data_IF_622264244902
#
_entry.id   IF_622264244902
#
_cell.length_a   1.000
_cell.length_b   1.000
_cell.length_c   1.000
_cell.angle_alpha   90.00
_cell.angle_beta   90.00
_cell.angle_gamma   90.00
#
_symmetry.space_group_name_H-M   'P 1'
#
loop_
_entity.id
_entity.type
_entity.pdbx_description
1 polymer ?
#
# COMPACT_ATOMS: atom_id res chain seq x y z
N UNK A 1 72.75 25.77 -43.24
CA UNK A 1 71.45 25.13 -43.01
C UNK A 1 71.34 24.25 -41.57
N UNK A 2 72.01 24.92 -40.44
CA UNK A 2 71.92 24.23 -38.84
C UNK A 2 71.12 24.65 -38.02
N UNK A 3 70.97 25.86 -37.82
CA UNK A 3 69.70 26.30 -37.24
C UNK A 3 68.55 26.36 -36.94
N UNK A 4 68.20 25.88 -37.99
CA UNK A 4 66.31 25.72 -37.97
C UNK A 4 66.61 23.91 -37.39
N UNK A 5 67.16 23.17 -37.49
CA UNK A 5 66.46 21.88 -37.08
C UNK A 5 66.71 21.61 -35.03
N UNK A 6 66.97 22.89 -34.78
CA UNK A 6 67.37 22.64 -33.10
C UNK A 6 66.02 23.44 -32.27
N UNK A 7 65.70 24.54 -33.15
CA UNK A 7 64.87 25.44 -32.76
C UNK A 7 63.00 24.52 -32.85
N UNK A 8 63.14 22.96 -33.60
CA UNK A 8 62.52 22.18 -33.74
C UNK A 8 62.37 21.38 -32.44
N UNK A 9 63.36 20.43 -32.57
CA UNK A 9 63.45 19.47 -31.09
C UNK A 9 63.20 20.13 -29.84
N UNK A 10 63.42 21.47 -29.41
CA UNK A 10 62.87 22.39 -28.42
C UNK A 10 61.44 22.47 -28.04
N UNK A 11 61.28 23.06 -29.53
CA UNK A 11 59.11 22.68 -29.48
C UNK A 11 58.69 21.64 -29.32
N UNK A 12 59.06 20.83 -30.44
CA UNK A 12 58.66 18.87 -29.63
C UNK A 12 58.56 18.70 -28.38
N UNK A 13 59.89 18.96 -27.93
CA UNK A 13 60.30 18.79 -26.55
C UNK A 13 59.20 19.37 -25.42
N UNK A 14 58.73 20.51 -25.74
CA UNK A 14 58.09 21.51 -24.72
C UNK A 14 56.65 21.36 -25.30
N UNK A 15 55.96 20.38 -26.31
CA UNK A 15 54.79 20.11 -26.59
C UNK A 15 54.27 18.64 -25.90
N UNK A 16 55.51 18.38 -25.53
CA UNK A 16 55.64 16.46 -25.13
C UNK A 16 55.39 16.34 -23.81
N UNK A 17 55.98 17.62 -23.42
CA UNK A 17 55.80 17.91 -21.75
C UNK A 17 54.63 18.82 -21.35
N UNK A 18 53.89 19.49 -21.91
CA UNK A 18 52.61 20.09 -21.72
C UNK A 18 51.11 18.99 -22.01
N UNK A 19 51.57 17.78 -23.05
CA UNK A 19 50.50 16.30 -23.17
C UNK A 19 50.72 15.84 -22.08
N UNK A 20 52.08 15.51 -21.50
CA UNK A 20 52.49 14.55 -20.20
C UNK A 20 51.94 14.97 -19.12
N UNK A 21 51.38 16.79 -18.74
CA UNK A 21 50.71 17.52 -17.90
C UNK A 21 49.31 17.18 -17.96
N UNK A 22 48.78 17.69 -19.09
CA UNK A 22 47.53 17.43 -19.45
C UNK A 22 47.06 15.76 -18.94
N UNK A 23 47.79 14.90 -19.34
CA UNK A 23 47.50 12.98 -19.10
C UNK A 23 47.19 13.18 -17.52
N UNK A 24 48.23 13.54 -16.82
CA UNK A 24 48.14 13.41 -15.46
C UNK A 24 46.91 14.30 -14.39
N UNK A 25 46.92 15.04 -15.23
CA UNK A 25 45.58 16.43 -14.81
C UNK A 25 44.31 15.54 -15.41
N UNK A 26 43.59 14.96 -16.09
CA UNK A 26 42.70 14.05 -16.71
C UNK A 26 43.20 12.62 -15.49
N UNK A 27 44.30 12.31 -15.05
CA UNK A 27 44.45 11.27 -14.81
C UNK A 27 44.07 11.01 -12.94
N UNK A 28 44.07 12.19 -12.52
CA UNK A 28 43.81 12.81 -11.16
C UNK A 28 42.37 13.65 -11.34
N UNK A 29 41.58 13.60 -12.42
CA UNK A 29 40.01 13.79 -12.15
C UNK A 29 39.22 12.71 -12.77
N UNK A 30 39.94 11.77 -12.85
CA UNK A 30 39.40 10.24 -12.85
C UNK A 30 39.39 9.84 -12.01
N UNK A 31 41.00 9.92 -11.08
CA UNK A 31 40.85 9.32 -9.85
C UNK A 31 39.25 9.45 -8.81
N UNK A 32 39.27 11.20 -8.83
CA UNK A 32 38.23 11.73 -8.04
C UNK A 32 37.15 11.10 -8.79
N UNK A 33 36.60 11.28 -9.80
CA UNK A 33 35.45 10.96 -10.36
C UNK A 33 34.88 9.51 -9.65
N UNK A 34 36.22 8.14 -9.98
CA UNK A 34 36.34 7.05 -9.56
C UNK A 34 35.79 7.27 -7.96
N UNK A 35 36.74 7.89 -7.08
CA UNK A 35 36.68 8.06 -5.80
C UNK A 35 35.32 8.49 -5.26
N UNK A 36 34.90 9.33 -6.20
CA UNK A 36 33.03 9.85 -5.48
C UNK A 36 32.34 8.55 -5.94
N UNK A 37 32.62 7.97 -6.78
CA UNK A 37 31.71 7.27 -7.33
C UNK A 37 31.14 5.70 -6.19
N UNK A 38 32.88 5.08 -5.98
CA UNK A 38 32.99 4.26 -4.96
C UNK A 38 32.49 4.58 -3.57
N UNK A 39 32.42 6.20 -3.30
CA UNK A 39 31.79 6.63 -2.22
C UNK A 39 30.50 6.36 -1.81
N UNK A 40 29.39 6.38 -3.22
CA UNK A 40 28.26 6.23 -2.83
C UNK A 40 28.13 4.69 -2.82
N UNK A 41 28.80 3.95 -2.80
CA UNK A 41 28.23 2.77 -2.44
C UNK A 41 28.23 1.82 -0.95
N UNK A 42 27.26 2.97 -0.41
CA UNK A 42 26.97 2.35 0.58
C UNK A 42 25.73 1.19 0.49
N UNK A 43 26.44 -0.10 0.88
CA UNK A 43 25.13 -0.89 0.79
C UNK A 43 23.75 -0.76 0.95
N UNK A 44 22.82 -0.59 -0.24
CA UNK A 44 21.65 -0.73 -0.11
C UNK A 44 21.12 -1.98 -0.01
N UNK A 45 20.93 -2.71 1.70
CA UNK A 45 20.86 -3.68 1.84
C UNK A 45 19.45 -3.78 1.33
N UNK A 46 18.86 -4.39 0.18
CA UNK A 46 17.47 -4.61 -0.52
C UNK A 46 17.01 -5.58 0.64
N UNK A 47 16.11 -4.53 1.72
CA UNK A 47 15.10 -5.39 3.11
C UNK A 47 14.01 -5.75 2.03
N UNK A 48 14.26 -7.07 1.71
CA UNK A 48 13.61 -8.06 1.54
C UNK A 48 12.55 -8.95 2.51
N UNK A 49 12.53 -8.36 3.15
CA UNK A 49 11.10 -9.31 3.97
C UNK A 49 10.38 -8.65 4.72
N UNK A 50 9.10 -8.32 4.28
CA UNK A 50 8.17 -7.28 5.08
C UNK A 50 7.70 -7.88 6.58
N UNK A 51 8.33 -9.11 6.99
CA UNK A 51 8.54 -9.30 8.55
C UNK A 51 9.57 -8.60 9.25
N UNK A 52 10.81 -8.20 9.06
CA UNK A 52 12.03 -7.66 9.48
C UNK A 52 11.06 -6.15 9.90
N UNK A 53 10.78 -5.68 9.67
CA UNK A 53 9.84 -3.94 9.48
C UNK A 53 9.26 -4.21 10.61
N UNK A 54 8.08 -5.09 10.86
CA UNK A 54 7.19 -4.81 11.94
C UNK A 54 7.94 -5.12 13.13
N UNK A 55 8.61 -5.98 12.92
CA UNK A 55 9.37 -6.54 14.25
C UNK A 55 10.23 -5.30 14.73
N UNK A 56 11.11 -4.36 14.01
CA UNK A 56 11.72 -3.16 14.38
C UNK A 56 10.95 -1.91 14.01
N UNK A 57 9.44 -1.81 14.35
CA UNK A 57 8.23 -1.02 14.82
C UNK A 57 8.49 -0.87 15.79
N UNK A 58 9.25 0.15 16.90
CA UNK A 58 8.95 0.66 18.61
C UNK A 58 7.43 0.82 18.18
N UNK A 59 6.94 -0.03 18.49
CA UNK A 59 5.22 0.52 18.93
C UNK A 59 5.08 1.88 20.02
N UNK A 60 5.26 2.83 19.60
CA UNK A 60 5.31 3.66 20.77
C UNK A 60 3.62 4.10 21.01
N UNK A 61 3.35 4.64 22.18
CA UNK A 61 1.94 4.29 22.36
C UNK A 61 1.09 5.09 21.47
N UNK A 62 1.81 6.23 20.53
CA UNK A 62 0.92 6.84 19.30
C UNK A 62 1.02 5.74 18.07
N UNK A 63 1.18 4.89 18.25
CA UNK A 63 1.29 3.49 16.49
C UNK A 63 0.18 2.78 16.82
N UNK A 64 -0.95 3.00 15.78
CA UNK A 64 -1.35 1.90 15.56
C UNK A 64 -1.26 0.86 14.39
N UNK A 65 -1.55 -0.05 14.58
CA UNK A 65 -0.77 -1.32 13.14
C UNK A 65 -2.41 -2.12 13.04
N UNK A 66 -2.96 -2.04 11.59
CA UNK A 66 -3.80 -3.21 11.50
C UNK A 66 -3.74 -3.88 9.88
N UNK A 67 -4.39 -5.00 9.90
CA UNK A 67 -4.16 -5.52 8.86
C UNK A 67 -5.71 -5.12 8.00
N UNK A 68 -5.76 -4.62 6.75
CA UNK A 68 -6.53 -4.50 5.89
C UNK A 68 -6.84 -5.08 5.04
N UNK A 69 -7.74 -5.96 4.56
CA UNK A 69 -8.12 -6.68 3.03
C UNK A 69 -8.37 -5.78 2.00
N UNK A 70 -7.76 -6.85 0.89
CA UNK A 70 -7.30 -6.04 -0.58
C UNK A 70 -7.74 -6.45 -1.58
N UNK A 71 -7.85 -6.74 -2.84
CA UNK A 71 -7.38 -7.19 -4.05
C UNK A 71 -6.26 -7.15 -4.71
N UNK A 72 -5.54 -8.01 -5.27
CA UNK A 72 -4.28 -7.80 -5.83
C UNK A 72 -4.87 -7.44 -7.61
N UNK A 73 -3.92 -7.54 -8.54
CA UNK A 73 -4.13 -6.99 -9.71
C UNK A 73 -4.48 -8.46 -10.48
N UNK A 74 -4.75 -9.55 -9.90
CA UNK A 74 -5.16 -10.58 -10.45
C UNK A 74 -6.39 -11.49 -9.64
N UNK A 75 -7.09 -9.99 -9.10
CA UNK A 75 -8.76 -10.61 -8.53
C UNK A 75 -8.52 -11.44 -7.34
N UNK A 76 -7.61 -11.88 -6.65
CA UNK A 76 -7.42 -12.67 -5.63
C UNK A 76 -7.14 -11.76 -4.26
N UNK A 77 -7.91 -12.16 -3.13
CA UNK A 77 -7.77 -11.42 -1.82
C UNK A 77 -6.26 -11.18 -1.08
N UNK A 78 -6.15 -10.15 -0.73
CA UNK A 78 -4.32 -10.56 0.43
C UNK A 78 -5.28 -9.25 0.93
N UNK A 79 -3.78 -9.02 1.85
CA UNK A 79 -3.99 -8.01 3.11
C UNK A 79 -2.54 -7.04 2.88
N UNK A 80 -2.92 -5.68 3.34
CA UNK A 80 -2.19 -4.72 3.41
C UNK A 80 -2.06 -4.39 4.80
N UNK A 81 -0.55 -3.93 5.13
CA UNK A 81 -0.67 -3.73 6.86
C UNK A 81 -0.62 -2.18 6.86
N UNK A 82 -1.53 -1.48 7.76
CA UNK A 82 -2.14 -0.02 8.18
C UNK A 82 -1.51 0.22 9.40
N UNK A 83 -0.51 1.28 8.96
CA UNK A 83 -0.17 1.83 10.14
C UNK A 83 -0.45 3.31 10.45
N UNK A 84 -0.88 4.06 11.33
CA UNK A 84 -1.49 4.84 11.89
C UNK A 84 -0.03 5.68 13.10
N UNK A 85 0.58 6.93 13.05
CA UNK A 85 1.22 7.65 13.83
C UNK A 85 0.45 8.66 14.06
N UNK A 86 0.68 9.01 15.37
CA UNK A 86 0.13 10.29 16.22
C UNK A 86 1.36 11.23 16.72
N UNK A 87 1.88 12.36 16.08
CA UNK A 87 2.73 13.24 16.87
C UNK A 87 2.32 14.60 16.77
N UNK A 88 3.09 15.24 18.00
CA UNK A 88 2.93 15.99 17.99
C UNK A 88 3.17 17.19 16.64
N UNK A 89 2.37 18.60 16.85
CA UNK A 89 2.33 18.87 14.82
C UNK A 89 1.72 20.19 14.67
N UNK A 90 1.28 20.23 13.51
CA UNK A 90 0.26 21.07 13.22
C UNK A 90 -0.64 21.16 12.57
N UNK A 91 -1.57 19.68 12.58
CA UNK A 91 -2.49 19.27 12.25
C UNK A 91 -1.93 18.93 10.80
N UNK A 92 -1.06 18.52 10.40
CA UNK A 92 -0.75 18.09 9.09
C UNK A 92 -1.41 16.43 8.75
N UNK A 93 -1.61 16.05 7.60
CA UNK A 93 -1.73 14.35 7.38
C UNK A 93 -0.90 14.44 5.96
N UNK A 94 0.26 13.06 6.58
CA UNK A 94 1.22 12.95 5.75
C UNK A 94 1.11 11.31 5.53
N UNK A 95 1.47 10.77 4.39
CA UNK A 95 0.87 9.59 3.88
C UNK A 95 2.40 9.68 3.43
N UNK A 96 3.03 8.24 3.88
CA UNK A 96 3.98 7.24 3.33
C UNK A 96 3.59 5.76 2.58
N UNK A 97 3.67 5.84 1.36
CA UNK A 97 3.26 4.73 0.37
C UNK A 97 4.56 4.32 -0.50
N UNK A 98 4.81 2.97 -0.08
CA UNK A 98 5.68 3.32 -1.48
C UNK A 98 5.33 2.23 -2.52
N UNK A 99 3.98 1.39 -2.58
CA UNK A 99 3.27 0.94 -3.65
C UNK A 99 1.83 1.09 -3.83
N UNK A 100 1.42 2.37 -3.72
CA UNK A 100 0.39 2.50 -4.39
C UNK A 100 -0.14 3.08 -5.18
N UNK A 101 -0.43 2.57 -6.79
CA UNK A 101 -0.78 2.95 -7.87
C UNK A 101 -2.11 3.92 -8.15
N UNK A 102 -3.10 3.40 -7.46
CA UNK A 102 -3.96 4.19 -7.21
C UNK A 102 -4.35 5.12 -6.23
N UNK A 103 -3.60 6.01 -6.00
CA UNK A 103 -3.42 6.92 -4.61
C UNK A 103 -4.93 7.73 -4.65
N UNK A 104 -5.17 8.29 -5.59
CA UNK A 104 -6.27 9.42 -5.82
C UNK A 104 -7.54 9.34 -4.53
N UNK A 105 -7.77 8.18 -4.44
CA UNK A 105 -9.43 7.50 -4.08
C UNK A 105 -8.77 7.18 -2.40
N UNK A 106 -7.73 6.68 -2.16
CA UNK A 106 -7.01 6.40 -1.23
C UNK A 106 -7.07 7.60 -0.33
N UNK A 107 -6.42 8.70 -0.83
CA UNK A 107 -6.06 10.03 -0.01
C UNK A 107 -7.43 10.97 0.31
N UNK A 108 -8.32 10.35 -0.26
CA UNK A 108 -9.59 10.74 -0.22
C UNK A 108 -10.06 10.87 1.22
N UNK A 109 -10.11 9.04 1.05
CA UNK A 109 -10.46 8.22 1.85
C UNK A 109 -9.75 8.17 3.45
N UNK A 110 -8.20 8.43 3.17
CA UNK A 110 -8.02 9.29 4.72
C UNK A 110 -8.27 10.29 4.74
N UNK A 111 -8.75 11.37 4.08
CA UNK A 111 -9.21 12.52 4.47
C UNK A 111 -10.66 12.47 4.93
N UNK A 112 -11.36 11.75 4.85
CA UNK A 112 -12.90 11.56 5.67
C UNK A 112 -12.60 10.49 6.40
N UNK A 113 -11.89 9.83 6.53
CA UNK A 113 -11.69 8.88 7.90
C UNK A 113 -10.69 9.81 8.77
N UNK A 114 -10.09 10.66 8.77
CA UNK A 114 -9.06 11.72 9.99
C UNK A 114 -10.60 12.31 10.50
N UNK A 115 -11.72 13.36 9.69
CA UNK A 115 -12.75 14.27 9.88
C UNK A 115 -13.66 13.49 10.60
N UNK A 116 -13.77 11.78 10.13
CA UNK A 116 -15.20 11.35 10.89
C UNK A 116 -14.72 11.03 12.37
N UNK A 117 -12.78 10.62 12.34
CA UNK A 117 -12.67 10.41 13.48
C UNK A 117 -12.51 11.16 14.55
N UNK A 118 -12.10 12.28 13.94
CA UNK A 118 -12.20 13.86 14.82
C UNK A 118 -13.81 13.87 15.29
N UNK A 119 -14.38 14.03 14.37
CA UNK A 119 -15.94 13.83 15.37
C UNK A 119 -16.81 13.04 16.41
N UNK A 120 -16.31 11.40 15.76
CA UNK A 120 -16.54 10.54 16.37
C UNK A 120 -16.21 10.56 17.33
N UNK A 121 -15.03 10.48 17.83
CA UNK A 121 -14.63 10.77 19.38
C UNK A 121 -14.44 12.62 19.52
N UNK A 122 -14.59 13.51 19.63
CA UNK A 122 -14.56 15.22 19.90
C UNK A 122 -13.47 15.31 19.85
N UNK A 123 -12.03 15.16 19.21
CA UNK A 123 -11.02 15.75 19.88
C UNK A 123 -10.39 16.06 18.27
N UNK A 124 -10.07 17.48 18.64
CA UNK A 124 -9.33 18.22 17.46
C UNK A 124 -7.87 17.41 17.39
N UNK A 125 -7.17 16.89 16.03
CA UNK A 125 -5.96 16.86 15.68
C UNK A 125 -5.25 18.23 15.17
N UNK A 126 -5.65 19.21 15.82
CA UNK A 126 -4.87 20.68 15.17
C UNK A 126 -3.44 20.61 15.39
N UNK A 127 -3.08 20.15 16.89
CA UNK A 127 -1.73 20.32 17.57
C UNK A 127 -1.06 18.73 17.44
N UNK A 128 -1.53 17.98 15.99
CA UNK A 128 -0.81 16.63 16.13
C UNK A 128 -0.72 16.14 14.30
N UNK A 129 0.26 15.98 13.83
CA UNK A 129 0.45 15.24 12.73
C UNK A 129 0.47 13.99 12.36
N UNK A 130 -0.88 13.40 11.91
CA UNK A 130 -1.28 12.01 11.82
C UNK A 130 -0.55 11.43 10.52
N UNK A 131 0.77 10.22 10.33
CA UNK A 131 1.11 9.56 9.68
C UNK A 131 0.55 8.38 8.98
N UNK A 132 -0.30 8.23 7.78
CA UNK A 132 -0.14 6.67 7.27
C UNK A 132 0.49 6.11 6.35
N UNK A 133 0.87 5.56 6.85
CA UNK A 133 1.55 4.06 6.18
C UNK A 133 0.90 2.78 5.78
N UNK A 134 1.63 2.81 4.57
CA UNK A 134 -0.32 1.10 3.47
C UNK A 134 1.60 0.44 2.80
N UNK A 135 1.69 -0.66 3.47
CA UNK A 135 2.38 -1.57 3.15
C UNK A 135 1.40 -2.70 2.74
N UNK A 136 1.88 -2.97 1.66
CA UNK A 136 1.43 -4.21 1.12
C UNK A 136 2.32 -5.29 0.31
N UNK A 137 1.85 -6.32 -0.03
CA UNK A 137 2.93 -7.60 -0.77
C UNK A 137 2.23 -7.16 -2.12
N UNK A 138 1.36 -6.70 -2.75
CA UNK A 138 0.74 -6.42 -4.10
C UNK A 138 0.79 -5.21 -4.66
N UNK A 139 1.20 -4.92 -5.64
CA UNK A 139 2.00 -3.86 -6.48
C UNK A 139 0.51 -3.26 -6.43
N UNK A 140 -0.23 -3.35 -6.26
CA UNK A 140 -1.64 -2.32 -6.77
C UNK A 140 -2.51 -2.72 -5.61
N UNK A 141 -2.68 -1.97 -4.76
CA UNK A 141 -3.62 -1.46 -3.69
C UNK A 141 -4.54 -0.38 -4.01
N UNK A 142 -6.06 -0.33 -3.74
CA UNK A 142 -6.31 1.29 -4.59
C UNK A 142 -8.28 0.95 -3.88
N UNK A 143 -8.35 2.32 -4.16
CA UNK A 143 -10.11 1.97 -4.18
C UNK A 143 -10.40 2.79 -2.21
N UNK A 144 -11.96 3.36 -2.09
CA UNK A 144 -12.50 3.78 -1.26
C UNK A 144 -12.85 2.85 0.05
N UNK A 145 -11.85 1.39 -0.89
CA UNK A 145 -13.01 0.65 0.47
C UNK A 145 -12.18 0.30 1.62
N UNK A 146 -11.20 1.22 2.03
CA UNK A 146 -10.24 1.05 3.04
C UNK A 146 -10.31 2.30 3.91
N UNK A 147 -11.84 2.77 3.58
CA UNK A 147 -12.20 3.88 4.31
C UNK A 147 -12.67 3.94 5.77
N UNK A 148 -13.49 2.62 5.94
CA UNK A 148 -13.88 2.28 7.23
C UNK A 148 -12.29 2.15 8.11
N UNK A 149 -11.46 0.67 7.91
CA UNK A 149 -10.61 1.20 8.48
C UNK A 149 -9.58 1.75 8.42
N UNK A 150 -9.45 2.85 8.12
CA UNK A 150 -8.87 3.57 8.21
C UNK A 150 -9.56 4.53 9.29
N UNK A 151 -10.54 4.81 9.47
CA UNK A 151 -11.09 5.40 10.25
C UNK A 151 -11.31 4.92 11.74
N UNK A 152 -11.17 3.38 11.73
CA UNK A 152 -10.98 2.39 12.98
C UNK A 152 -9.95 3.06 13.22
N UNK A 153 -8.44 2.90 12.55
CA UNK A 153 -7.10 2.79 12.81
C UNK A 153 -7.03 4.30 13.60
N UNK A 154 -7.68 5.35 13.04
CA UNK A 154 -7.11 6.89 13.41
C UNK A 154 -7.97 7.28 14.91
N UNK A 155 -9.26 6.27 15.03
CA UNK A 155 -10.00 6.70 16.29
C UNK A 155 -9.20 6.18 17.25
N UNK A 156 -8.58 4.58 16.94
CA UNK A 156 -7.56 3.63 17.78
C UNK A 156 -6.44 4.57 18.37
N UNK A 157 -5.49 5.15 17.28
CA UNK A 157 -4.37 6.13 17.66
C UNK A 157 -4.69 7.54 18.65
N UNK A 158 -5.80 8.03 18.75
CA UNK A 158 -6.36 9.37 19.01
C UNK A 158 -6.90 9.41 20.48
N UNK A 159 -7.69 7.73 20.49
CA UNK A 159 -8.30 7.35 22.02
C UNK A 159 -7.03 6.52 22.78
N UNK A 160 -6.16 6.54 22.25
CA UNK A 160 -4.87 5.09 22.73
C UNK A 160 -4.99 3.98 23.02
N UNK A 161 -6.23 3.29 22.05
CA UNK A 161 -6.89 2.23 21.84
C UNK A 161 -6.29 1.04 21.03
N UNK A 162 -5.99 -0.35 21.61
CA UNK A 162 -5.34 -1.17 20.56
C UNK A 162 -7.11 -2.11 20.53
N UNK A 163 -6.85 -1.82 18.45
CA UNK A 163 -8.04 -3.07 17.97
C UNK A 163 -7.38 -4.16 18.00
N UNK A 164 -9.02 -5.11 18.32
CA UNK A 164 -8.55 -6.65 18.29
C UNK A 164 -8.28 -7.42 16.38
N UNK A 165 -7.20 -7.75 16.74
CA UNK A 165 -6.64 -8.52 15.76
C UNK A 165 -7.59 -9.98 15.04
N UNK A 166 -8.52 -9.97 15.55
CA UNK A 166 -9.71 -11.15 15.17
C UNK A 166 -10.75 -10.45 14.01
N UNK A 167 -10.92 -8.99 14.76
CA UNK A 167 -11.88 -8.30 13.13
C UNK A 167 -11.00 -7.94 12.50
N UNK A 168 -11.78 -8.09 11.47
CA UNK A 168 -11.23 -6.96 10.31
C UNK A 168 -12.12 -6.15 9.67
N UNK A 169 -12.16 -5.39 9.01
CA UNK A 169 -13.43 -4.68 8.16
C UNK A 169 -13.22 -4.03 6.79
N UNK A 170 -14.41 -3.72 5.85
CA UNK A 170 -13.95 -3.10 4.67
C UNK A 170 -15.46 -2.64 4.47
N UNK A 171 -15.15 -1.63 3.76
CA UNK A 171 -16.26 -0.69 3.25
C UNK A 171 -15.73 0.92 3.21
N UNK A 172 -16.11 1.45 2.02
CA UNK A 172 -16.14 2.87 2.42
C UNK A 172 -16.63 3.66 3.30
N UNK A 173 -15.71 5.20 3.78
CA UNK A 173 -16.62 5.96 4.70
C UNK A 173 -17.19 7.14 4.00
N UNK A 174 -18.10 7.96 4.55
CA UNK A 174 -18.84 8.73 4.18
C UNK A 174 -18.91 9.78 5.33
N UNK A 175 -19.03 10.92 4.96
CA UNK A 175 -18.82 12.17 6.25
C UNK A 175 -19.28 12.18 7.08
N UNK A 176 -20.77 11.78 7.19
CA UNK A 176 -21.54 11.30 8.40
C UNK A 176 -21.28 10.16 8.84
N UNK A 177 -20.28 9.58 8.84
CA UNK A 177 -19.46 8.06 9.73
C UNK A 177 -20.32 7.04 8.71
N UNK A 178 -21.34 7.02 8.13
CA UNK A 178 -21.89 5.83 7.51
C UNK A 178 -20.86 4.96 6.55
N UNK A 179 -20.69 3.63 6.67
CA UNK A 179 -19.93 2.78 5.56
C UNK A 179 -21.21 3.05 4.11
N UNK A 180 -19.92 3.33 3.19
CA UNK A 180 -20.37 2.98 1.78
C UNK A 180 -20.36 1.78 1.16
N UNK A 181 -20.77 1.31 0.22
CA UNK A 181 -20.99 -0.14 -0.38
C UNK A 181 -19.21 -0.47 -1.01
N UNK A 182 -19.05 -1.47 -1.21
CA UNK A 182 -17.38 -2.40 -1.89
C UNK A 182 -18.36 -3.44 -2.57
N UNK A 183 -16.75 -3.90 -3.43
CA UNK A 183 -17.01 -5.17 -4.28
C UNK A 183 -15.92 -6.24 -3.73
N UNK A 184 -16.17 -7.35 -4.19
CA UNK A 184 -15.31 -8.37 -4.12
C UNK A 184 -14.73 -9.05 -2.76
N UNK A 185 -16.14 -8.98 -2.15
CA UNK A 185 -16.14 -9.01 -0.36
C UNK A 185 -15.79 -10.66 -0.26
N UNK A 186 -16.26 -11.44 -1.21
CA UNK A 186 -15.72 -12.92 -0.92
C UNK A 186 -14.17 -12.83 -0.77
N UNK A 187 -13.58 -12.43 -1.89
CA UNK A 187 -12.20 -12.25 -1.92
C UNK A 187 -11.05 -11.55 -0.83
N UNK A 188 -12.19 -10.62 0.21
CA UNK A 188 -11.72 -9.62 0.49
C UNK A 188 -11.78 -10.79 2.34
N UNK A 189 -13.04 -11.56 2.22
CA UNK A 189 -13.28 -11.82 3.46
C UNK A 189 -12.45 -13.39 3.70
N UNK A 190 -11.85 -13.93 2.16
CA UNK A 190 -10.97 -15.50 2.42
C UNK A 190 -9.81 -14.48 2.63
N UNK A 191 -9.53 -13.42 2.15
CA UNK A 191 -8.01 -12.76 2.52
C UNK A 191 -8.04 -12.70 4.66
N UNK A 192 -9.17 -12.55 4.94
CA UNK A 192 -9.57 -11.44 6.42
C UNK A 192 -9.18 -13.29 7.04
N UNK A 193 -9.82 -14.40 6.46
CA UNK A 193 -9.75 -15.47 7.44
C UNK A 193 -8.40 -15.72 7.34
N UNK A 194 -7.29 -15.77 5.96
CA UNK A 194 -5.83 -16.56 6.08
C UNK A 194 -5.37 -15.23 6.51
N UNK A 195 -5.49 -14.14 7.13
CA UNK A 195 -4.93 -13.39 7.97
C UNK A 195 -5.44 -13.63 9.51
N UNK A 196 -6.25 -14.82 9.75
CA UNK A 196 -6.46 -14.82 11.03
C UNK A 196 -7.45 -14.56 11.69
N UNK A 197 -8.85 -13.47 11.11
CA UNK A 197 -10.11 -13.13 11.72
C UNK A 197 -10.92 -14.21 11.45
N UNK A 198 -11.73 -13.70 12.93
CA UNK A 198 -12.95 -14.63 13.13
C UNK A 198 -13.98 -13.96 12.78
N UNK A 199 -14.32 -12.37 12.80
CA UNK A 199 -15.55 -11.77 11.96
C UNK A 199 -14.43 -10.70 11.07
N UNK A 200 -15.67 -10.47 9.98
CA UNK A 200 -15.51 -9.54 9.15
C UNK A 200 -16.50 -8.75 9.04
N UNK A 201 -16.02 -7.00 9.31
CA UNK A 201 -17.79 -6.79 9.05
C UNK A 201 -17.10 -5.72 7.86
N UNK A 202 -18.71 -5.60 7.01
CA UNK A 202 -18.98 -5.65 6.34
C UNK A 202 -19.91 -4.29 5.84
N UNK A 203 -20.05 -3.65 4.79
CA UNK A 203 -21.34 -2.03 4.77
C UNK A 203 -22.84 -3.04 4.69
N UNK A 204 -23.76 -2.45 5.36
CA UNK A 204 -25.28 -3.16 5.84
C UNK A 204 -25.91 -3.52 4.04
N UNK A 205 -26.32 -5.11 3.83
CA UNK A 205 -27.19 -5.37 3.44
C UNK A 205 -25.96 -5.96 1.98
N UNK A 206 -24.36 -6.26 2.03
CA UNK A 206 -23.67 -6.53 1.73
C UNK A 206 -22.86 -7.80 2.20
N UNK A 207 -23.73 -8.75 3.27
CA UNK A 207 -23.38 -10.09 3.45
C UNK A 207 -23.49 -11.04 2.74
N UNK A 208 -23.94 -10.60 1.38
CA UNK A 208 -24.25 -11.86 0.05
C UNK A 208 -23.87 -11.01 -1.38
N UNK A 209 -23.08 -11.75 -2.16
CA UNK A 209 -22.61 -11.52 -2.80
C UNK A 209 -22.95 -12.24 -4.47
N UNK A 210 -23.36 -11.98 -5.62
CA UNK A 210 -23.09 -12.31 -6.77
C UNK A 210 -22.45 -12.80 -7.68
N UNK A 211 -22.18 -14.05 -7.86
CA UNK A 211 -21.36 -14.60 -8.91
C UNK A 211 -21.74 -15.17 -9.87
N UNK A 212 -21.23 -15.41 -10.71
CA UNK A 212 -21.27 -15.81 -11.58
C UNK A 212 -20.81 -17.31 -12.61
N UNK A 213 -22.07 -18.23 -12.46
CA UNK A 213 -21.56 -19.46 -12.95
C UNK A 213 -21.53 -19.78 -14.03
N UNK A 214 -20.85 -19.76 -14.96
CA UNK A 214 -20.50 -20.03 -16.61
C UNK A 214 -20.81 -22.17 -16.48
N UNK A 215 -21.48 -22.29 -17.74
CA UNK A 215 -21.98 -23.82 -17.84
C UNK A 215 -21.61 -23.50 -19.18
N UNK A 216 -20.58 -24.68 -20.10
CA UNK A 216 -20.89 -25.29 -21.27
C UNK A 216 -21.57 -26.49 -21.63
N UNK A 217 -22.45 -26.55 -23.12
CA UNK A 217 -23.26 -26.84 -23.29
C UNK A 217 -22.61 -27.04 -24.69
N UNK A 218 -22.44 -28.71 -24.94
CA UNK A 218 -21.62 -28.94 -26.02
C UNK A 218 -22.61 -29.90 -27.08
N UNK A 219 -22.99 -29.44 -27.99
CA UNK A 219 -23.84 -30.24 -29.28
C UNK A 219 -23.33 -30.80 -30.32
N UNK A 220 -23.45 -32.29 -30.73
CA UNK A 220 -23.28 -32.45 -31.98
C UNK A 220 -23.83 -32.20 -33.28
N UNK A 221 -23.50 -31.68 -34.18
CA UNK A 221 -24.52 -31.38 -35.27
C UNK A 221 -23.66 -31.81 -36.49
N UNK A 222 -24.04 -32.91 -36.96
CA UNK A 222 -23.34 -33.86 -37.89
C UNK A 222 -22.13 -33.80 -37.57
N UNK A 223 -20.82 -33.54 -38.81
CA UNK A 223 -19.32 -33.68 -38.31
C UNK A 223 -19.13 -32.53 -37.60
N UNK A 224 -19.82 -31.33 -36.77
CA UNK A 224 -19.38 -30.58 -35.94
C UNK A 224 -19.89 -30.49 -34.71
N UNK A 225 -19.00 -29.91 -33.34
CA UNK A 225 -19.58 -29.80 -32.20
C UNK A 225 -19.65 -28.39 -31.80
N UNK A 226 -21.15 -28.20 -31.61
CA UNK A 226 -21.55 -26.93 -31.28
C UNK A 226 -21.38 -26.42 -29.91
N UNK A 227 -20.55 -25.77 -29.04
CA UNK A 227 -20.61 -25.23 -27.87
C UNK A 227 -21.59 -24.19 -28.00
N UNK A 228 -22.25 -24.19 -26.67
CA UNK A 228 -22.82 -23.07 -25.83
C UNK A 228 -22.97 -22.76 -24.85
N UNK A 229 -22.36 -21.98 -24.36
CA UNK A 229 -21.60 -20.85 -22.93
C UNK A 229 -22.88 -20.65 -22.49
N UNK A 230 -23.17 -20.65 -21.40
CA UNK A 230 -24.67 -20.30 -20.48
C UNK A 230 -23.91 -19.65 -19.03
N UNK A 231 -23.96 -18.06 -18.90
CA UNK A 231 -23.74 -17.37 -17.92
C UNK A 231 -24.73 -17.29 -16.50
N UNK A 232 -24.90 -17.69 -15.78
CA UNK A 232 -25.89 -17.21 -14.88
C UNK A 232 -25.97 -16.75 -13.25
N UNK A 233 -25.76 -15.42 -13.20
CA UNK A 233 -26.09 -15.06 -11.70
C UNK A 233 -26.86 -15.64 -10.48
N UNK A 234 -25.89 -15.70 -9.69
CA UNK A 234 -26.03 -16.38 -8.38
C UNK A 234 -25.82 -16.01 -7.22
N UNK A 235 -27.13 -15.36 -6.07
CA UNK A 235 -26.63 -14.85 -5.18
C UNK A 235 -26.00 -15.94 -3.91
N UNK A 236 -24.94 -15.47 -3.52
CA UNK A 236 -24.32 -16.77 -2.48
C UNK A 236 -24.25 -15.74 -1.12
N UNK A 237 -23.99 -16.28 -0.16
CA UNK A 237 -23.28 -16.22 1.11
C UNK A 237 -22.28 -16.07 1.48
N UNK A 238 -21.92 -14.49 2.03
CA UNK A 238 -20.29 -14.86 1.91
C UNK A 238 -19.19 -15.94 3.04
N UNK A 239 -20.23 -15.93 4.58
CA UNK A 239 -20.24 -16.98 5.56
C UNK A 239 -20.42 -18.23 4.80
N UNK A 240 -20.80 -18.55 4.15
CA UNK A 240 -20.92 -19.97 3.82
C UNK A 240 -19.63 -20.05 2.92
N UNK A 241 -19.52 -19.03 1.78
CA UNK A 241 -18.22 -19.06 1.05
C UNK A 241 -16.86 -19.44 1.58
N UNK A 242 -16.59 -18.69 2.57
CA UNK A 242 -15.50 -18.03 2.81
C UNK A 242 -15.13 -19.01 4.44
N UNK A 243 -16.05 -19.08 5.38
CA UNK A 243 -16.28 -19.79 6.64
C UNK A 243 -15.49 -18.53 7.77
N UNK A 244 -15.69 -16.79 7.35
CA UNK A 244 -15.62 -16.22 8.42
C UNK A 244 -16.87 -15.83 8.53
N UNK A 245 -17.02 -15.48 10.08
CA UNK A 245 -17.66 -14.58 10.41
C UNK A 245 -18.25 -13.20 9.87
N UNK A 246 -19.68 -13.01 9.31
CA UNK A 246 -19.71 -11.63 8.70
C UNK A 246 -20.96 -11.44 9.50
N UNK A 247 -20.40 -9.75 9.07
CA UNK A 247 -21.48 -8.98 10.67
C UNK A 247 -21.62 -7.98 9.60
N UNK A 248 -22.60 -7.18 9.29
CA UNK A 248 -23.14 -6.47 8.40
C UNK A 248 -23.45 -4.76 9.50
N UNK A 249 -22.47 -4.03 9.26
CA UNK A 249 -22.20 -2.93 10.35
C UNK A 249 -23.07 -1.69 9.02
N UNK A 250 -23.78 -0.36 9.68
CA UNK A 250 -24.31 0.74 9.33
C UNK A 250 -23.21 1.81 9.19
N UNK A 251 -22.38 1.97 10.40
CA UNK A 251 -21.21 3.13 10.89
C UNK A 251 -20.19 3.02 11.70
N UNK A 252 -19.68 3.58 11.60
CA UNK A 252 -18.25 3.15 12.52
C UNK A 252 -18.94 3.47 13.69
N UNK A 253 -19.48 3.79 14.87
CA UNK A 253 -19.89 3.67 15.67
C UNK A 253 -20.16 2.53 16.27
N UNK A 254 -20.84 1.31 14.97
CA UNK A 254 -21.03 0.46 15.42
C UNK A 254 -20.15 -0.65 14.99
N UNK A 255 -18.97 -0.10 14.36
CA UNK A 255 -18.08 -0.91 14.30
C UNK A 255 -16.90 -0.63 15.22
N UNK A 256 -17.15 0.00 15.93
CA UNK A 256 -16.40 0.29 17.18
C UNK A 256 -16.25 -0.90 18.06
N UNK A 257 -17.71 -1.06 18.31
CA UNK A 257 -18.16 -2.25 19.30
C UNK A 257 -17.13 -3.62 19.46
N UNK A 258 -17.24 -3.28 18.01
CA UNK A 258 -16.46 -4.88 17.62
C UNK A 258 -14.66 -5.64 17.88
N UNK A 259 -14.04 -3.83 17.80
CA UNK A 259 -12.78 -3.28 17.63
C UNK A 259 -12.09 -3.32 18.95
N UNK A 260 -13.16 -2.95 19.76
CA UNK A 260 -12.76 -2.27 21.59
C UNK A 260 -13.61 -3.02 22.26
#
# INVERSE_FOLDING_TARGET
MAKTKIKNKRFIATSLVIALLIIAVLGLINYDIQKSANSNNQDIQVISSNSDFLENIQLSENTVVMKVPAIDEAGKGTTADLIVELKPGTGKTLVDIDSLLFWADTQQSIRVAKNVAQETTGKSLSNYDIVYKIYANASIIGGPSAGSALTIATIAVIENKKPKSEVMITGSINRDGSLGPVGDIIEKAKASKEAGATIFLVPLLQSREVIYETSEHCEKFGMAEICTTETKPKKVDIKNETGVDIIEVENIQEAENYFF
#
